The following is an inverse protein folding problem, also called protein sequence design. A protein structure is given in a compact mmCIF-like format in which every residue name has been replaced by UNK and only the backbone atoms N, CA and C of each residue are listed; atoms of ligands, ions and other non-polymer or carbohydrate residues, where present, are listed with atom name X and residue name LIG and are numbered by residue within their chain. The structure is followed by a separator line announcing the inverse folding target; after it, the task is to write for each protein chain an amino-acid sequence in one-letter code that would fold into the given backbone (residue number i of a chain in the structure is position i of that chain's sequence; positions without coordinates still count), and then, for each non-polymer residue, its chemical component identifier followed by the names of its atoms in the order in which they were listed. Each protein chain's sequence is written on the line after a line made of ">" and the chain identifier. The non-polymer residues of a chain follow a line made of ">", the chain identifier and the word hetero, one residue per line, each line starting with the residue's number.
data_IF_123361325214
#
_entry.id   IF_123361325214
#
_cell.length_a   1.000
_cell.length_b   1.000
_cell.length_c   1.000
_cell.angle_alpha   90.00
_cell.angle_beta   90.00
_cell.angle_gamma   90.00
#
_symmetry.space_group_name_H-M   'P 1'
#
loop_
_entity.id
_entity.type
_entity.pdbx_description
1 polymer ?
#
# COMPACT_ATOMS: atom_id res chain seq x y z
N UNK A 1 -12.46 -12.27 0.21
CA UNK A 1 -12.08 -11.29 1.32
C UNK A 1 -10.53 -10.24 0.93
N UNK A 2 -10.38 -9.46 1.35
CA UNK A 2 -9.27 -8.42 1.09
C UNK A 2 -8.22 -9.37 1.97
N UNK A 3 -7.02 -9.30 1.33
CA UNK A 3 -5.66 -9.82 1.75
C UNK A 3 -4.77 -8.53 1.70
N UNK A 4 -3.53 -8.53 2.40
CA UNK A 4 -2.36 -7.46 2.64
C UNK A 4 -1.06 -8.73 2.41
N UNK A 5 -0.30 -8.57 0.98
CA UNK A 5 0.95 -9.17 1.19
C UNK A 5 2.17 -8.30 1.12
N UNK A 6 2.73 -9.00 2.01
CA UNK A 6 4.19 -8.07 1.94
C UNK A 6 5.10 -8.62 0.82
N UNK A 7 5.46 -8.33 0.08
CA UNK A 7 6.69 -9.82 -0.80
C UNK A 7 8.60 -8.45 -0.81
N UNK A 8 9.23 -9.11 -0.39
CA UNK A 8 10.96 -8.40 0.27
C UNK A 8 11.25 -9.32 -1.01
N UNK A 9 11.93 -8.18 -2.11
CA UNK A 9 12.39 -8.72 -3.30
C UNK A 9 13.72 -7.77 -3.29
N UNK A 10 14.75 -8.47 -4.25
CA UNK A 10 15.84 -7.95 -4.90
C UNK A 10 15.35 -6.47 -5.50
N UNK A 11 16.28 -5.63 -5.19
CA UNK A 11 15.95 -4.25 -5.53
C UNK A 11 17.43 -3.88 -6.98
N UNK A 12 16.34 -4.21 -8.33
CA UNK A 12 16.94 -4.29 -9.27
C UNK A 12 15.78 -4.16 -10.59
N UNK A 13 16.21 -3.55 -11.68
CA UNK A 13 15.57 -3.09 -13.08
C UNK A 13 14.59 -4.46 -13.50
N UNK A 14 13.34 -4.26 -13.36
CA UNK A 14 12.45 -4.80 -14.27
C UNK A 14 11.99 -5.85 -12.82
N UNK A 15 12.17 -5.87 -11.71
CA UNK A 15 11.54 -6.49 -10.65
C UNK A 15 9.89 -6.04 -10.64
N UNK A 16 9.76 -5.11 -10.50
CA UNK A 16 8.34 -5.01 -10.36
C UNK A 16 7.57 -5.44 -12.09
N UNK A 17 7.99 -5.54 -13.12
CA UNK A 17 7.49 -5.89 -14.02
C UNK A 17 7.58 -7.57 -14.27
N UNK A 18 8.15 -8.05 -13.60
CA UNK A 18 8.26 -9.80 -12.94
C UNK A 18 7.07 -10.47 -11.99
N UNK A 19 6.87 -9.27 -11.12
CA UNK A 19 6.08 -9.80 -9.80
C UNK A 19 4.79 -9.48 -10.71
N UNK A 20 4.24 -8.34 -11.20
CA UNK A 20 3.03 -7.93 -12.04
C UNK A 20 2.97 -9.02 -12.88
N UNK A 21 3.51 -9.39 -13.09
CA UNK A 21 3.54 -10.40 -14.73
C UNK A 21 3.19 -11.64 -14.07
N UNK A 22 3.70 -12.02 -12.99
CA UNK A 22 3.37 -13.19 -11.96
C UNK A 22 1.74 -13.40 -11.71
N UNK A 23 0.67 -12.06 -11.40
CA UNK A 23 -0.56 -11.69 -10.87
C UNK A 23 -1.12 -11.93 -12.37
N UNK A 24 -0.81 -11.10 -13.36
CA UNK A 24 -1.13 -10.91 -14.70
C UNK A 24 -1.51 -12.25 -15.40
N UNK A 25 -0.68 -13.02 -15.53
CA UNK A 25 -1.23 -14.38 -15.84
C UNK A 25 -1.95 -15.80 -15.52
N UNK A 26 -2.35 -15.55 -14.25
CA UNK A 26 -3.06 -15.74 -13.34
C UNK A 26 -4.69 -15.54 -13.26
N UNK A 27 -4.61 -14.32 -13.60
CA UNK A 27 -5.79 -13.37 -13.43
C UNK A 27 -6.05 -12.81 -12.55
N UNK A 28 -4.89 -12.76 -11.19
CA UNK A 28 -5.15 -12.72 -10.00
C UNK A 28 -5.28 -10.45 -10.02
N UNK A 29 -6.60 -10.26 -9.86
CA UNK A 29 -6.45 -8.74 -9.51
C UNK A 29 -5.40 -8.43 -8.30
N UNK A 30 -5.11 -7.25 -8.65
CA UNK A 30 -4.45 -6.19 -7.66
C UNK A 30 -5.25 -4.88 -7.23
N UNK A 31 -5.59 -4.55 -6.03
CA UNK A 31 -6.58 -4.09 -5.68
C UNK A 31 -5.41 -2.51 -5.56
N UNK A 32 -4.27 -2.28 -4.72
CA UNK A 32 -3.33 -1.69 -4.67
C UNK A 32 -1.98 -2.71 -4.38
N UNK A 33 -1.03 -1.69 -5.14
CA UNK A 33 0.46 -1.39 -5.16
C UNK A 33 1.36 -0.65 -4.55
N UNK A 34 2.08 -0.82 -3.58
CA UNK A 34 3.26 -0.03 -3.64
C UNK A 34 4.52 -0.57 -3.06
N UNK A 35 5.53 0.37 -3.83
CA UNK A 35 7.13 -0.13 -4.03
C UNK A 35 8.13 0.65 -3.15
N UNK A 36 8.47 0.24 -1.97
CA UNK A 36 9.92 1.37 -2.22
C UNK A 36 10.99 0.54 -1.71
N UNK A 37 12.28 1.33 -1.58
CA UNK A 37 13.35 0.74 -0.75
C UNK A 37 13.20 0.62 0.73
N UNK A 38 13.96 -0.52 0.75
CA UNK A 38 13.91 -0.86 2.27
C UNK A 38 14.88 -0.06 2.85
N UNK A 39 15.56 -0.44 4.14
CA UNK A 39 16.87 0.09 4.88
C UNK A 39 18.08 -0.57 4.46
N UNK A 40 17.83 -1.19 3.51
CA UNK A 40 19.05 -1.86 2.44
C UNK A 40 19.11 -1.33 0.72
N UNK A 41 19.61 -1.00 0.72
CA UNK A 41 19.46 -0.13 -0.89
C UNK A 41 19.23 -1.39 -1.61
N UNK A 42 19.98 -2.79 -1.06
CA UNK A 42 19.33 -3.77 -2.49
C UNK A 42 18.38 -4.36 -2.65
N UNK A 43 16.95 -4.03 -1.84
CA UNK A 43 16.37 -4.95 -1.53
C UNK A 43 15.14 -3.77 -1.76
N UNK A 44 14.06 -4.07 -2.06
CA UNK A 44 12.67 -3.60 -2.00
C UNK A 44 11.34 -4.13 -1.55
N UNK A 45 10.25 -3.54 -0.91
CA UNK A 45 9.71 -3.99 -0.45
C UNK A 45 8.02 -3.62 -1.51
N UNK A 46 7.52 -4.66 -1.58
CA UNK A 46 6.77 -4.33 -2.58
C UNK A 46 5.62 -5.03 -1.28
N UNK A 47 4.29 -4.08 -1.17
CA UNK A 47 3.07 -4.06 -0.47
C UNK A 47 1.61 -4.25 -1.48
N UNK A 48 1.38 -5.12 -1.57
CA UNK A 48 0.31 -5.74 -2.54
C UNK A 48 -1.36 -6.68 -1.91
N UNK A 49 -2.18 -5.27 -2.53
CA UNK A 49 -3.62 -6.09 -1.94
C UNK A 49 -4.19 -6.47 -3.21
N UNK A 50 -4.74 -7.76 -2.41
CA UNK A 50 -5.65 -8.52 -3.68
C UNK A 50 -6.99 -9.08 -2.36
N UNK A 51 -7.84 -9.57 -3.41
CA UNK A 51 -9.04 -10.18 -3.05
C UNK A 51 -9.10 -11.43 -3.25
N UNK A 52 -9.60 -12.84 -2.40
CA UNK A 52 -9.45 -14.21 -2.91
C UNK A 52 -10.16 -14.89 -1.28
N UNK A 53 -9.75 -16.15 -1.52
CA UNK A 53 -10.18 -17.02 -0.21
C UNK A 53 -8.79 -17.43 -0.09
N UNK A 54 -8.99 -18.06 0.94
CA UNK A 54 -7.20 -18.54 1.57
C UNK A 54 -6.45 -19.42 0.64
N UNK A 55 -7.30 -20.03 -0.45
CA UNK A 55 -7.00 -21.40 -1.14
C UNK A 55 -5.76 -20.29 -2.09
N UNK A 56 -6.55 -19.27 -2.66
CA UNK A 56 -6.07 -18.83 -3.92
C UNK A 56 -4.91 -17.81 -3.35
N UNK A 57 -5.28 -17.28 -2.05
CA UNK A 57 -3.87 -16.57 -1.66
C UNK A 57 -2.76 -17.35 -1.45
N UNK A 58 -2.75 -18.77 -0.57
CA UNK A 58 -1.57 -19.52 -0.87
C UNK A 58 -1.36 -19.88 -1.97
N UNK A 59 -1.82 -20.16 -3.03
CA UNK A 59 -1.25 -20.36 -4.23
C UNK A 59 -0.47 -19.03 -4.59
N UNK A 60 -0.76 -17.90 -4.53
CA UNK A 60 -0.33 -16.65 -4.99
C UNK A 60 0.99 -16.51 -4.13
N UNK A 61 1.15 -16.61 -3.20
CA UNK A 61 1.90 -16.70 -2.15
C UNK A 61 3.17 -17.72 -2.79
N UNK A 62 3.34 -19.28 -2.68
CA UNK A 62 3.90 -20.14 -3.31
C UNK A 62 4.35 -19.60 -4.40
N UNK A 63 3.50 -19.00 -5.20
CA UNK A 63 4.05 -18.44 -7.09
C UNK A 63 5.16 -17.15 -6.67
N UNK A 64 4.85 -16.72 -6.08
CA UNK A 64 6.16 -15.47 -5.47
C UNK A 64 7.45 -15.90 -4.93
N UNK A 65 6.98 -16.92 -3.77
CA UNK A 65 8.46 -17.65 -3.48
C UNK A 65 8.90 -18.22 -4.35
N UNK A 66 8.44 -18.59 -5.47
CA UNK A 66 9.26 -19.60 -6.84
C UNK A 66 9.83 -18.50 -7.60
N UNK A 67 9.75 -17.60 -7.64
CA UNK A 67 10.38 -16.37 -8.16
C UNK A 67 11.86 -16.17 -7.61
N UNK A 68 12.95 -16.42 -8.07
CA UNK A 68 14.85 -16.08 -7.40
C UNK A 68 14.90 -14.64 -7.11
N UNK A 69 14.12 -13.93 -7.34
CA UNK A 69 14.22 -12.55 -7.09
C UNK A 69 13.09 -12.03 -5.66
N UNK A 70 12.30 -13.13 -5.27
CA UNK A 70 11.72 -13.11 -4.13
C UNK A 70 12.38 -13.15 -3.17
N UNK A 71 12.64 -12.99 -1.88
CA UNK A 71 13.36 -13.18 -0.42
C UNK A 71 12.89 -13.71 0.61
N UNK A 72 11.39 -13.58 0.63
CA UNK A 72 10.67 -13.48 1.34
C UNK A 72 8.62 -12.72 0.95
N UNK A 73 8.16 -13.34 1.83
CA UNK A 73 6.54 -13.34 1.22
C UNK A 73 5.74 -13.75 2.61
N UNK A 74 5.10 -12.35 2.95
CA UNK A 74 4.47 -12.38 4.21
C UNK A 74 3.10 -12.09 3.85
N UNK A 75 2.05 -13.06 4.52
CA UNK A 75 0.56 -12.25 4.87
C UNK A 75 0.29 -11.78 6.19
N UNK A 76 0.15 -10.34 5.52
CA UNK A 76 -0.17 -9.44 7.01
C UNK A 76 -1.86 -9.83 7.48
N UNK A 77 -1.96 -10.35 8.83
CA UNK A 77 -3.25 -10.05 9.46
C UNK A 77 -3.95 -8.76 9.30
N UNK A 78 -4.74 -8.85 9.62
CA UNK A 78 -5.60 -6.66 9.32
C UNK A 78 -5.28 -6.38 11.32
N UNK A 79 -5.51 -8.01 11.72
CA UNK A 79 -5.94 -8.07 13.58
C UNK A 79 -4.29 -7.48 13.93
N UNK A 80 -3.28 -8.27 13.90
CA UNK A 80 -1.89 -7.75 14.13
C UNK A 80 -0.61 -7.11 12.96
N UNK A 81 -1.71 -6.03 12.63
CA UNK A 81 -0.55 -5.05 11.34
C UNK A 81 -0.99 -3.97 11.72
N UNK A 82 -0.22 -2.82 11.42
CA UNK A 82 -0.25 -1.71 11.12
C UNK A 82 -0.46 -1.24 9.29
N UNK A 83 -1.13 -1.30 9.22
CA UNK A 83 -1.62 -0.75 7.22
C UNK A 83 -2.17 0.62 7.65
N UNK A 84 -1.29 1.48 6.27
CA UNK A 84 -1.54 2.96 6.11
C UNK A 84 -1.46 3.07 4.77
N UNK A 85 -2.02 4.03 4.00
CA UNK A 85 -2.21 4.59 2.98
C UNK A 85 -2.49 6.00 2.58
N UNK A 86 -2.03 7.26 2.01
CA UNK A 86 -1.95 8.41 1.85
C UNK A 86 -2.60 8.85 1.09
N UNK A 87 -3.70 9.83 1.08
CA UNK A 87 -4.88 10.25 0.16
C UNK A 87 -4.45 11.71 -0.11
N UNK A 88 -4.57 11.96 -1.15
CA UNK A 88 -4.63 13.72 -1.90
C UNK A 88 -5.85 13.74 -2.40
N UNK A 89 -6.53 15.08 -1.69
CA UNK A 89 -7.70 14.87 -2.22
C UNK A 89 -8.40 16.60 -2.33
N UNK A 90 -7.94 17.05 -4.24
CA UNK A 90 -8.46 18.46 -3.81
C UNK A 90 -9.81 18.58 -4.41
N UNK A 91 -10.47 19.36 -3.95
CA UNK A 91 -11.95 19.81 -3.57
C UNK A 91 -12.22 21.45 -3.52
N UNK A 92 -13.17 21.71 -4.27
CA UNK A 92 -13.84 23.02 -4.32
C UNK A 92 -14.14 23.85 -3.21
N UNK A 93 -13.36 24.95 -2.60
CA UNK A 93 -13.32 25.67 -1.71
C UNK A 93 -13.48 27.23 -1.89
N UNK A 94 -14.76 27.98 -1.75
CA UNK A 94 -14.72 29.38 -1.87
C UNK A 94 -14.79 30.09 -0.54
N UNK A 95 -15.01 31.38 -0.86
CA UNK A 95 -15.44 32.20 0.34
C UNK A 95 -16.55 31.79 0.90
N UNK A 96 -17.48 31.03 0.22
CA UNK A 96 -18.65 30.54 1.06
C UNK A 96 -18.71 29.53 2.11
N UNK A 97 -18.00 28.65 1.79
CA UNK A 97 -17.47 27.16 2.14
C UNK A 97 -16.52 26.71 2.81
N UNK A 98 -15.56 27.29 2.06
CA UNK A 98 -14.00 27.27 3.22
C UNK A 98 -13.99 27.07 4.27
N UNK A 99 -14.58 27.57 5.42
CA UNK A 99 -14.90 27.26 6.58
C UNK A 99 -15.36 26.15 6.88
N UNK A 100 -16.32 25.45 6.57
CA UNK A 100 -16.42 24.48 6.73
C UNK A 100 -15.42 23.17 6.27
N UNK A 101 -14.91 23.72 5.21
CA UNK A 101 -14.23 22.38 4.41
C UNK A 101 -13.24 21.94 5.22
N UNK A 102 -12.57 23.63 5.76
CA UNK A 102 -11.42 23.58 6.98
C UNK A 102 -11.69 22.53 8.12
N UNK A 103 -13.19 22.81 8.57
CA UNK A 103 -13.43 22.32 10.36
C UNK A 103 -13.46 20.69 10.22
N UNK A 104 -14.18 20.30 8.77
CA UNK A 104 -13.68 18.61 8.43
C UNK A 104 -12.72 17.93 8.05
N UNK A 105 -11.69 18.87 7.62
CA UNK A 105 -10.63 18.58 7.72
C UNK A 105 -9.31 18.13 9.13
N UNK A 106 -10.07 19.19 9.73
CA UNK A 106 -9.59 18.97 11.15
C UNK A 106 -10.35 17.65 12.11
N UNK A 107 -11.64 17.56 11.91
CA UNK A 107 -12.36 16.48 12.27
C UNK A 107 -11.26 14.93 11.68
N UNK A 108 -10.76 15.21 11.00
CA UNK A 108 -10.51 13.73 10.52
C UNK A 108 -9.32 13.95 10.35
N UNK A 109 -8.18 15.00 11.18
CA UNK A 109 -6.41 15.23 11.14
C UNK A 109 -6.41 15.22 9.99
N UNK A 110 -6.79 15.85 9.10
CA UNK A 110 -6.50 15.94 7.36
C UNK A 110 -5.72 17.59 7.49
N UNK A 111 -4.20 17.69 6.45
CA UNK A 111 -3.24 17.99 6.81
C UNK A 111 -3.77 19.31 5.43
N UNK A 112 -4.08 20.26 5.53
CA UNK A 112 -4.23 21.12 3.89
C UNK A 112 -2.62 21.33 3.68
N UNK A 113 -2.19 21.10 2.52
CA UNK A 113 -1.12 20.76 1.60
C UNK A 113 -1.23 22.06 0.61
N UNK A 114 -2.13 22.50 -0.09
CA UNK A 114 -2.06 24.11 -0.88
C UNK A 114 -3.38 24.67 -0.89
N UNK A 115 -3.76 26.00 -0.78
CA UNK A 115 -4.99 26.57 -0.70
C UNK A 115 -4.92 27.78 -1.69
N UNK A 116 -5.63 27.15 -2.65
CA UNK A 116 -5.95 28.67 -3.81
C UNK A 116 -7.40 29.17 -3.82
N UNK A 117 -7.82 30.61 -4.22
CA UNK A 117 -8.81 30.99 -4.05
C UNK A 117 -10.47 30.49 -4.37
N UNK A 118 -10.37 29.40 -4.79
CA UNK A 118 -11.61 28.22 -5.37
C UNK A 118 -11.75 26.53 -5.09
N UNK A 119 -10.31 26.53 -4.53
CA UNK A 119 -10.20 24.71 -3.89
C UNK A 119 -9.38 24.82 -2.98
N UNK A 120 -8.86 23.65 -2.44
CA UNK A 120 -7.57 23.53 -1.21
C UNK A 120 -7.66 22.25 -1.64
N UNK A 121 -6.62 21.33 -1.41
CA UNK A 121 -5.72 20.49 -1.38
C UNK A 121 -5.42 19.73 0.21
N UNK A 122 -6.05 18.53 0.35
CA UNK A 122 -5.59 17.60 1.76
C UNK A 122 -4.98 16.95 1.23
N UNK A 123 -4.12 16.88 2.35
CA UNK A 123 -3.64 15.34 2.78
C UNK A 123 -4.23 14.12 3.89
N UNK A 124 -4.37 13.16 3.64
CA UNK A 124 -4.96 12.28 4.63
C UNK A 124 -4.26 11.05 5.09
N UNK A 125 -4.12 10.61 5.86
CA UNK A 125 -3.40 9.26 6.60
C UNK A 125 -4.37 8.39 6.92
N UNK A 126 -4.42 6.99 6.76
CA UNK A 126 -5.57 6.43 7.38
C UNK A 126 -5.92 5.05 6.89
N UNK A 127 -6.48 4.03 7.22
CA UNK A 127 -7.38 3.13 6.50
C UNK A 127 -8.04 3.93 5.83
N UNK A 128 -8.70 2.58 4.80
CA UNK A 128 -9.92 3.00 3.69
C UNK A 128 -11.30 3.63 4.58
N UNK A 129 -11.45 2.90 5.36
CA UNK A 129 -12.65 3.35 6.29
C UNK A 129 -13.17 5.16 6.82
N UNK A 130 -11.40 5.50 7.16
CA UNK A 130 -11.59 6.94 7.48
C UNK A 130 -11.40 7.63 6.10
N UNK A 131 -10.44 6.93 5.27
CA UNK A 131 -10.36 7.62 4.00
C UNK A 131 -12.06 8.07 3.15
N UNK A 132 -13.10 6.83 3.19
CA UNK A 132 -13.97 6.82 2.50
C UNK A 132 -14.71 7.73 3.17
N UNK A 133 -15.25 7.95 4.76
CA UNK A 133 -15.60 9.01 4.99
C UNK A 133 -15.14 10.08 5.03
N UNK A 134 -14.21 10.42 4.96
CA UNK A 134 -13.75 11.92 4.97
C UNK A 134 -14.21 12.27 3.20
N UNK A 135 -13.54 11.28 2.32
CA UNK A 135 -14.07 12.06 0.96
C UNK A 135 -15.43 11.70 0.72
N UNK A 136 -16.41 10.58 1.65
CA UNK A 136 -17.89 11.30 1.49
C UNK A 136 -18.48 12.43 1.91
N UNK A 137 -17.98 13.11 2.92
CA UNK A 137 -18.08 14.35 3.43
C UNK A 137 -17.95 16.02 2.66
N UNK A 138 -16.91 15.55 1.57
CA UNK A 138 -16.13 16.35 1.06
C UNK A 138 -17.01 16.57 -0.40
N UNK A 139 -17.54 15.22 -1.08
CA UNK A 139 -18.33 15.24 -1.49
C UNK A 139 -19.24 16.04 -1.80
N UNK A 140 -19.94 17.10 -0.93
CA UNK A 140 -21.22 17.84 -1.54
C UNK A 140 -20.51 19.10 -1.93
N UNK A 141 -19.65 19.46 -1.70
CA UNK A 141 -18.12 20.57 -2.01
C UNK A 141 -17.92 20.35 -3.30
N UNK A 142 -17.65 19.14 -3.84
CA UNK A 142 -17.42 19.18 -5.15
C UNK A 142 -15.88 18.90 -5.30
N UNK A 143 -15.61 17.33 -5.19
CA UNK A 143 -14.61 16.64 -5.62
C UNK A 143 -13.65 17.26 -6.81
N UNK A 144 -12.74 17.56 -6.89
CA UNK A 144 -12.16 17.87 -8.41
C UNK A 144 -11.41 16.83 -8.39
N UNK A 145 -10.25 16.03 -7.76
CA UNK A 145 -9.25 15.23 -8.10
C UNK A 145 -9.01 14.96 -6.62
N UNK A 146 -8.49 12.73 -7.10
CA UNK A 146 -8.40 12.41 -5.47
C UNK A 146 -7.24 11.24 -6.44
N UNK A 147 -6.33 11.08 -5.15
CA UNK A 147 -4.77 10.28 -5.53
C UNK A 147 -4.37 9.72 -4.55
N UNK A 148 -4.63 7.93 -4.39
CA UNK A 148 -3.93 7.43 -3.45
C UNK A 148 -2.70 6.43 -3.64
N UNK A 149 -1.92 6.38 -2.83
CA UNK A 149 -0.81 5.23 -3.14
C UNK A 149 -0.21 4.50 -3.19
N UNK A 150 -2.16 3.56 -2.75
CA UNK A 150 -1.67 2.49 -1.89
C UNK A 150 -1.66 2.17 -0.59
N UNK A 151 -1.65 1.14 -0.02
CA UNK A 151 -1.57 0.79 1.58
C UNK A 151 0.43 0.10 1.47
N UNK A 152 0.71 1.09 2.44
CA UNK A 152 1.83 0.32 3.17
C UNK A 152 1.02 -0.47 4.25
N UNK A 153 2.37 -1.72 4.69
CA UNK A 153 2.23 -2.35 5.70
C UNK A 153 2.61 -2.90 6.57
N UNK A 154 3.13 -2.82 8.21
CA UNK A 154 4.26 -3.79 9.06
C UNK A 154 3.78 -4.38 10.12
N UNK A 155 3.82 -5.28 10.21
CA UNK A 155 3.51 -6.52 11.54
C UNK A 155 3.31 -6.00 12.42
N UNK A 156 2.82 -5.96 13.92
CA UNK A 156 3.08 -5.88 14.65
C UNK A 156 3.60 -6.40 15.64
N UNK A 157 4.75 -5.55 17.18
CA UNK A 157 5.57 -6.38 17.93
C UNK A 157 7.09 -7.07 17.06
N UNK A 158 7.51 -8.34 17.64
CA UNK A 158 9.32 -7.76 17.19
C UNK A 158 9.04 -8.72 15.63
N UNK A 159 8.55 -9.22 15.43
CA UNK A 159 9.01 -10.04 14.08
C UNK A 159 9.13 -8.95 12.54
N UNK A 160 9.52 -9.06 11.86
CA UNK A 160 9.67 -8.40 10.95
C UNK A 160 10.00 -9.28 9.73
N UNK A 161 10.07 -8.85 8.66
CA UNK A 161 10.05 -9.70 7.30
C UNK A 161 11.11 -10.46 7.08
N UNK A 162 12.48 -10.27 7.54
CA UNK A 162 13.52 -11.42 8.20
C UNK A 162 12.95 -12.45 8.12
N UNK A 163 12.37 -12.92 9.40
CA UNK A 163 11.69 -13.81 9.99
C UNK A 163 10.53 -14.94 8.95
N UNK A 164 10.92 -14.23 7.94
CA UNK A 164 10.11 -15.08 6.94
C UNK A 164 11.20 -15.07 5.27
N UNK A 165 12.29 -15.07 5.47
CA UNK A 165 13.14 -15.08 4.50
C UNK A 165 13.49 -16.83 4.15
N UNK A 166 13.13 -17.31 3.22
CA UNK A 166 13.20 -18.34 3.00
C UNK A 166 15.62 -19.05 2.44
N UNK A 167 15.54 -19.63 3.63
CA UNK A 167 17.24 -19.83 3.76
C UNK A 167 17.21 -20.79 2.72
N UNK A 168 16.41 -21.64 1.63
CA UNK A 168 16.58 -22.31 0.85
C UNK A 168 16.80 -21.81 -1.01
N UNK A 169 16.57 -20.73 -0.80
CA UNK A 169 16.61 -20.01 -1.95
C UNK A 169 18.58 -20.35 -2.36
N UNK A 170 18.66 -20.49 -3.46
CA UNK A 170 20.11 -20.38 -4.54
C UNK A 170 21.20 -19.53 -4.20
N UNK A 171 20.58 -18.33 -3.35
CA UNK A 171 21.60 -16.62 -3.56
C UNK A 171 21.94 -16.95 -1.91
N UNK A 172 21.58 -17.58 -0.85
CA UNK A 172 22.13 -18.09 0.40
C UNK A 172 22.98 -19.04 -0.17
N UNK A 173 23.03 -20.11 -0.45
CA UNK A 173 24.10 -20.85 -0.48
C UNK A 173 24.99 -20.56 -1.68
N UNK A 174 25.30 -19.53 -2.33
CA UNK A 174 26.41 -18.66 -3.03
C UNK A 174 26.94 -17.82 -2.33
N UNK A 175 26.32 -17.11 -1.53
CA UNK A 175 26.97 -15.83 -0.55
C UNK A 175 27.65 -16.02 0.75
N UNK A 176 27.29 -17.55 1.29
CA UNK A 176 27.58 -17.77 2.74
C UNK A 176 29.07 -18.58 2.61
N UNK A 177 29.95 -18.67 1.85
CA UNK A 177 30.88 -19.34 1.77
C UNK A 177 31.96 -18.47 1.21
#
# INVERSE_FOLDING_TARGET
>A
MKHVLSVYVENQPGVLVRVASMFSRREFNIDSLSVGVTQSPDFSRITVVVHGDASLIEQMIKQLEKMPIVRAVQRLDAANAVARGMTMIKVKADDTNRLDVLKMAELFRAHVVDVQPTNLIFEITGNDEKVTAFTRLLSPYGILEIIRTGLIALERGENTIDNYINLDSEYYSKNLL
#
